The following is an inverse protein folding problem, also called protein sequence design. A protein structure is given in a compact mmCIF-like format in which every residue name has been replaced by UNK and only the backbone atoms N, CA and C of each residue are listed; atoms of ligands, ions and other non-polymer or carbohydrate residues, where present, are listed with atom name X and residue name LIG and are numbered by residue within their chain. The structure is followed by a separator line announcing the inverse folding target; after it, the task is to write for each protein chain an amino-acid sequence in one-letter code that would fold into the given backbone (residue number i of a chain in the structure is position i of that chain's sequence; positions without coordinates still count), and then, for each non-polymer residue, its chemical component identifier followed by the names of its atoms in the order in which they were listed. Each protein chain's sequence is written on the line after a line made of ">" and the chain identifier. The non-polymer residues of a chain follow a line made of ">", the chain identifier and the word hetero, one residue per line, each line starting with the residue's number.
data_IF_996236511917
#
_entry.id   IF_996236511917
#
_cell.length_a   1.000
_cell.length_b   1.000
_cell.length_c   1.000
_cell.angle_alpha   90.00
_cell.angle_beta   90.00
_cell.angle_gamma   90.00
#
_symmetry.space_group_name_H-M   'P 1'
#
loop_
_entity.id
_entity.type
_entity.pdbx_description
1 polymer ?
#
# COMPACT_ATOMS: atom_id res chain seq x y z
N UNK A 1 8.48 -20.21 -19.48
CA UNK A 1 8.13 -18.81 -19.82
C UNK A 1 8.46 -18.26 -18.72
N UNK A 2 9.25 -16.31 -19.41
CA UNK A 2 10.13 -15.95 -17.85
C UNK A 2 9.45 -15.07 -17.62
N UNK A 3 9.47 -14.42 -15.93
CA UNK A 3 8.60 -13.49 -15.64
C UNK A 3 7.24 -13.42 -15.18
N UNK A 4 6.83 -12.87 -14.45
CA UNK A 4 4.96 -12.29 -14.51
C UNK A 4 5.22 -11.13 -15.16
N UNK A 5 6.25 -10.17 -15.72
CA UNK A 5 6.42 -9.23 -16.75
C UNK A 5 7.80 -9.10 -17.08
N UNK A 6 7.93 -9.60 -18.37
CA UNK A 6 8.72 -10.04 -20.09
C UNK A 6 9.23 -8.86 -20.50
N UNK A 7 10.77 -8.73 -20.90
CA UNK A 7 10.98 -7.39 -21.34
C UNK A 7 11.76 -8.22 -22.41
N UNK A 8 11.32 -8.13 -23.54
CA UNK A 8 12.24 -9.34 -24.95
C UNK A 8 12.58 -8.31 -25.89
N UNK A 9 12.25 -6.92 -26.31
CA UNK A 9 12.61 -5.92 -27.50
C UNK A 9 13.98 -5.80 -27.47
N UNK A 10 15.14 -6.18 -28.60
CA UNK A 10 16.53 -5.99 -29.03
C UNK A 10 16.39 -4.57 -28.94
N UNK A 11 14.88 -3.35 -29.98
CA UNK A 11 15.84 -2.37 -29.67
C UNK A 11 14.92 -1.20 -28.58
N UNK A 12 14.89 -1.75 -27.37
CA UNK A 12 14.00 -0.79 -26.57
C UNK A 12 14.71 0.23 -26.18
N UNK A 13 14.52 0.80 -26.71
CA UNK A 13 14.85 2.56 -25.84
C UNK A 13 14.02 3.21 -24.65
N UNK A 14 14.57 4.01 -23.50
CA UNK A 14 13.52 4.38 -22.53
C UNK A 14 13.87 3.45 -21.34
N UNK A 15 12.59 4.10 -20.60
CA UNK A 15 12.54 3.51 -19.70
C UNK A 15 11.81 2.81 -18.59
N UNK A 16 12.02 1.30 -18.30
CA UNK A 16 10.94 0.69 -17.73
C UNK A 16 10.64 0.99 -16.69
N UNK A 17 9.45 1.38 -16.00
CA UNK A 17 9.28 1.84 -14.71
C UNK A 17 8.43 0.77 -13.75
N UNK A 18 8.69 -0.03 -12.23
CA UNK A 18 8.01 -0.97 -11.67
C UNK A 18 7.64 -0.06 -10.55
N UNK A 19 7.11 0.82 -10.08
CA UNK A 19 7.09 1.29 -8.86
C UNK A 19 5.93 1.09 -7.96
N UNK A 20 5.70 1.01 -6.96
CA UNK A 20 4.41 0.14 -5.98
C UNK A 20 3.51 -0.77 -6.55
N UNK A 21 4.37 -1.65 -6.78
CA UNK A 21 3.49 -3.25 -7.25
C UNK A 21 4.07 -4.04 -6.03
N UNK A 22 3.04 -5.09 -6.41
CA UNK A 22 2.49 -6.34 -5.78
C UNK A 22 3.20 -7.34 -7.02
N UNK A 23 4.34 -8.12 -6.43
CA UNK A 23 4.82 -9.22 -7.10
C UNK A 23 4.38 -10.37 -6.38
N UNK A 24 3.47 -11.25 -6.49
CA UNK A 24 2.79 -12.31 -5.42
C UNK A 24 2.58 -13.75 -6.44
N UNK A 25 2.89 -14.59 -6.00
CA UNK A 25 2.82 -16.32 -6.57
C UNK A 25 2.77 -16.31 -7.60
N UNK A 26 4.16 -15.32 -8.10
CA UNK A 26 4.75 -15.99 -9.72
C UNK A 26 5.42 -16.86 -9.78
N UNK A 27 5.05 -17.21 -11.03
CA UNK A 27 5.77 -18.63 -11.17
C UNK A 27 6.83 -18.55 -12.62
N UNK A 28 7.71 -18.70 -12.52
CA UNK A 28 8.17 -19.00 -14.08
C UNK A 28 9.87 -19.42 -14.00
N UNK A 29 10.03 -19.71 -15.41
CA UNK A 29 11.02 -20.35 -15.49
C UNK A 29 12.26 -19.65 -15.22
N UNK A 30 12.61 -18.17 -15.55
CA UNK A 30 13.83 -17.76 -15.31
C UNK A 30 14.20 -16.35 -13.89
N UNK A 31 13.25 -15.83 -13.94
CA UNK A 31 12.50 -14.74 -12.89
C UNK A 31 11.00 -15.17 -12.62
N UNK A 32 10.78 -15.30 -11.63
CA UNK A 32 9.33 -15.82 -11.03
C UNK A 32 8.53 -14.25 -11.02
N UNK A 33 9.16 -12.84 -11.26
CA UNK A 33 8.38 -11.59 -11.42
C UNK A 33 9.14 -10.56 -12.28
N UNK A 34 10.24 -10.43 -12.81
CA UNK A 34 9.73 -9.85 -13.53
C UNK A 34 11.64 -9.92 -14.45
N UNK A 35 11.56 -10.61 -15.51
CA UNK A 35 12.83 -10.65 -16.43
C UNK A 35 12.89 -9.87 -17.56
N UNK A 36 13.97 -9.56 -17.61
CA UNK A 36 14.99 -9.27 -18.56
C UNK A 36 15.83 -9.61 -19.55
N UNK A 37 15.73 -10.08 -21.06
CA UNK A 37 16.41 -11.23 -21.45
C UNK A 37 17.79 -10.37 -21.73
N UNK A 38 19.00 -11.32 -22.02
CA UNK A 38 19.82 -10.58 -23.05
C UNK A 38 19.99 -10.28 -24.33
N UNK A 39 18.80 -10.82 -25.21
CA UNK A 39 18.56 -9.95 -26.68
C UNK A 39 17.11 -8.50 -26.15
N UNK A 40 17.10 -8.42 -24.90
CA UNK A 40 16.57 -7.35 -24.66
C UNK A 40 17.21 -5.71 -25.75
N UNK A 41 16.76 -4.41 -25.69
CA UNK A 41 17.49 -3.66 -25.50
C UNK A 41 18.49 -3.35 -24.35
N UNK A 42 18.76 -1.84 -24.04
CA UNK A 42 19.39 -1.31 -23.06
C UNK A 42 18.77 0.00 -22.45
N UNK A 43 17.17 -0.79 -21.78
CA UNK A 43 16.35 0.73 -21.34
C UNK A 43 16.98 0.63 -20.35
N UNK A 44 17.01 1.97 -19.32
CA UNK A 44 16.93 2.13 -18.02
C UNK A 44 15.56 1.21 -16.73
N UNK A 45 15.95 0.58 -16.19
CA UNK A 45 15.38 0.27 -15.44
C UNK A 45 15.36 0.60 -13.62
N UNK A 46 13.79 1.11 -13.74
CA UNK A 46 13.56 1.92 -12.22
C UNK A 46 12.57 1.04 -11.31
N UNK A 47 12.97 0.00 -10.63
CA UNK A 47 12.44 -0.76 -9.76
C UNK A 47 12.66 -0.90 -8.47
N UNK A 48 11.62 0.06 -7.87
CA UNK A 48 11.52 0.64 -6.06
C UNK A 48 10.28 -0.08 -5.61
N UNK A 49 10.41 0.37 -4.21
CA UNK A 49 9.46 0.54 -3.25
C UNK A 49 8.44 -0.66 -4.08
N UNK A 50 8.23 -1.25 -4.87
CA UNK A 50 7.69 -2.89 -5.01
C UNK A 50 7.45 -3.81 -4.00
N UNK A 51 6.67 -4.81 -3.98
CA UNK A 51 7.05 -6.04 -2.93
C UNK A 51 7.05 -7.26 -3.36
N UNK A 52 7.62 -7.80 -3.05
CA UNK A 52 7.93 -9.07 -3.63
C UNK A 52 7.50 -10.34 -2.30
N UNK A 53 6.81 -11.30 -2.98
CA UNK A 53 6.36 -12.29 -1.73
C UNK A 53 5.66 -13.80 -2.69
N UNK A 54 6.11 -14.60 -1.81
CA UNK A 54 6.50 -16.27 -2.66
C UNK A 54 6.86 -16.45 -4.52
N UNK A 55 7.45 -15.33 -4.97
CA UNK A 55 7.53 -15.72 -6.61
C UNK A 55 8.43 -16.72 -6.31
N UNK A 56 8.51 -17.19 -7.79
CA UNK A 56 9.59 -18.36 -7.87
C UNK A 56 10.19 -19.09 -9.13
N UNK A 57 11.23 -18.73 -9.35
CA UNK A 57 12.14 -19.61 -10.56
C UNK A 57 12.35 -20.67 -10.48
N UNK A 58 11.88 -21.43 -11.47
CA UNK A 58 11.76 -23.19 -11.69
C UNK A 58 12.96 -23.50 -12.81
N UNK A 59 14.14 -22.64 -13.15
CA UNK A 59 15.67 -23.02 -14.31
C UNK A 59 16.21 -24.28 -13.64
N UNK A 60 16.10 -25.30 -14.42
CA UNK A 60 16.99 -26.05 -14.25
C UNK A 60 18.57 -25.62 -14.65
N UNK A 61 18.32 -24.84 -15.74
CA UNK A 61 20.03 -24.71 -16.72
C UNK A 61 19.81 -22.88 -16.79
N UNK A 62 20.70 -21.94 -16.58
CA UNK A 62 21.26 -20.73 -16.59
C UNK A 62 20.31 -20.01 -15.22
N UNK A 63 20.99 -18.74 -15.01
CA UNK A 63 20.94 -18.02 -14.20
C UNK A 63 19.44 -18.07 -13.82
N UNK A 64 19.05 -17.73 -12.75
CA UNK A 64 17.59 -17.46 -12.53
C UNK A 64 17.87 -16.99 -10.87
N UNK A 65 16.66 -16.16 -10.87
CA UNK A 65 16.22 -15.34 -9.47
C UNK A 65 14.89 -15.63 -8.86
N UNK A 66 14.35 -15.20 -7.87
CA UNK A 66 12.76 -15.58 -7.60
C UNK A 66 12.03 -14.24 -7.55
N UNK A 67 12.34 -13.16 -8.00
CA UNK A 67 12.22 -12.29 -8.06
C UNK A 67 12.43 -11.14 -9.44
N UNK A 68 13.72 -10.64 -9.51
CA UNK A 68 14.11 -9.92 -10.49
C UNK A 68 15.12 -10.48 -11.22
N UNK A 69 15.14 -10.77 -12.36
CA UNK A 69 16.50 -10.93 -13.57
C UNK A 69 16.75 -10.07 -14.65
N UNK A 70 17.85 -9.34 -14.42
CA UNK A 70 18.06 -8.54 -15.33
C UNK A 70 19.22 -9.13 -16.10
N UNK A 71 19.24 -9.79 -17.31
CA UNK A 71 20.44 -10.07 -18.11
C UNK A 71 20.68 -9.30 -19.38
N UNK A 72 20.17 -7.89 -19.30
CA UNK A 72 20.25 -7.23 -20.86
C UNK A 72 21.29 -6.12 -19.90
N UNK A 73 22.65 -5.74 -20.72
CA UNK A 73 23.48 -4.35 -20.52
C UNK A 73 22.55 -3.52 -20.18
N UNK A 74 22.24 -2.63 -19.15
CA UNK A 74 21.75 -1.48 -18.97
C UNK A 74 22.08 -0.63 -17.54
N UNK A 75 21.31 0.39 -17.72
CA UNK A 75 21.54 1.61 -16.32
C UNK A 75 19.88 1.05 -15.75
N UNK A 76 20.45 0.85 -14.25
CA UNK A 76 19.41 0.12 -13.52
C UNK A 76 19.43 1.37 -12.12
N UNK A 77 18.37 1.58 -11.24
CA UNK A 77 18.02 1.89 -10.59
C UNK A 77 16.86 0.89 -9.46
N UNK A 78 17.07 -0.18 -9.05
CA UNK A 78 16.76 -1.71 -8.49
C UNK A 78 16.75 -1.10 -7.02
N UNK A 79 16.01 -0.59 -6.53
CA UNK A 79 16.32 -0.64 -4.53
C UNK A 79 15.15 -0.15 -3.87
N UNK A 80 15.18 -0.42 -2.71
CA UNK A 80 13.86 0.30 -1.78
C UNK A 80 12.65 -0.71 -1.76
N UNK A 81 12.85 -2.17 -2.80
CA UNK A 81 12.24 -2.96 -2.35
C UNK A 81 11.82 -3.91 -1.26
N UNK A 82 10.65 -4.38 -1.37
CA UNK A 82 10.44 -5.11 0.39
C UNK A 82 10.32 -6.62 -0.07
N UNK A 83 10.56 -7.72 0.32
CA UNK A 83 10.53 -9.12 -0.02
C UNK A 83 10.15 -9.76 1.52
N UNK A 84 8.85 -10.97 1.56
CA UNK A 84 8.61 -11.55 2.22
C UNK A 84 9.07 -12.62 2.22
N UNK A 85 9.89 -13.03 2.89
CA UNK A 85 10.32 -14.92 3.03
C UNK A 85 10.91 -15.01 2.01
N UNK A 86 11.90 -14.03 0.97
CA UNK A 86 13.02 -14.05 0.69
C UNK A 86 14.49 -13.60 0.89
N UNK A 87 15.33 -13.80 -0.12
CA UNK A 87 16.93 -12.98 0.18
C UNK A 87 17.24 -12.74 -1.00
N UNK A 88 18.77 -11.64 -0.75
CA UNK A 88 19.20 -11.40 -1.46
C UNK A 88 18.85 -12.04 -2.99
N UNK A 89 19.47 -12.56 -2.88
CA UNK A 89 19.71 -13.66 -4.44
C UNK A 89 18.57 -13.81 -5.29
N UNK A 90 17.16 -13.23 -4.63
CA UNK A 90 16.25 -13.61 -5.88
C UNK A 90 16.05 -11.98 -6.39
N UNK A 91 16.80 -11.29 -6.68
CA UNK A 91 17.30 -10.19 -7.41
C UNK A 91 18.70 -10.07 -7.91
N UNK A 92 19.04 -10.54 -9.68
CA UNK A 92 20.51 -10.66 -10.07
C UNK A 92 20.03 -9.81 -11.25
N UNK A 93 21.44 -8.91 -11.69
CA UNK A 93 21.73 -8.61 -12.81
C UNK A 93 23.12 -9.37 -13.57
N UNK A 94 23.07 -9.11 -14.93
CA UNK A 94 24.15 -9.24 -15.61
C UNK A 94 25.01 -8.03 -15.37
N UNK A 95 26.15 -8.85 -15.25
CA UNK A 95 27.63 -7.34 -15.44
C UNK A 95 28.84 -7.98 -15.57
N UNK A 96 28.99 -7.55 -16.98
CA UNK A 96 29.64 -8.18 -17.94
C UNK A 96 29.50 -9.64 -17.57
N UNK A 97 30.27 -10.86 -18.07
CA UNK A 97 30.11 -12.47 -18.08
C UNK A 97 29.86 -12.76 -16.81
N UNK A 98 29.12 -12.51 -15.92
CA UNK A 98 28.82 -12.99 -14.72
C UNK A 98 27.04 -12.29 -14.22
N UNK A 99 26.54 -13.23 -13.48
CA UNK A 99 25.51 -12.95 -13.22
C UNK A 99 25.72 -12.39 -11.65
N UNK A 100 25.23 -11.73 -10.95
CA UNK A 100 25.91 -10.85 -9.52
C UNK A 100 24.42 -10.42 -9.33
N UNK A 101 24.21 -10.38 -7.61
CA UNK A 101 22.99 -10.08 -6.67
C UNK A 101 23.13 -8.55 -6.83
N UNK A 102 22.10 -7.90 -7.29
CA UNK A 102 21.90 -6.28 -6.64
C UNK A 102 21.90 -5.49 -5.61
N UNK A 103 22.57 -5.35 -5.47
CA UNK A 103 23.08 -4.87 -4.05
C UNK A 103 21.51 -3.75 -3.48
N UNK A 104 21.71 -3.86 -2.56
CA UNK A 104 21.01 -3.17 -2.21
C UNK A 104 19.47 -3.07 -2.50
N UNK A 105 18.69 -4.43 -3.47
CA UNK A 105 17.71 -4.29 -4.17
C UNK A 105 16.49 -4.05 -3.20
N UNK A 106 16.90 -5.05 -2.15
CA UNK A 106 15.31 -5.21 -1.23
C UNK A 106 16.37 -4.03 0.13
N UNK A 107 15.36 -3.03 0.64
CA UNK A 107 15.58 -2.69 2.01
C UNK A 107 15.91 -3.78 2.98
N UNK A 108 17.46 -3.60 3.62
CA UNK A 108 18.03 -4.72 4.74
C UNK A 108 17.09 -4.07 5.76
N UNK A 109 16.20 -4.82 6.02
CA UNK A 109 15.70 -4.74 7.80
C UNK A 109 15.18 -5.95 8.03
N UNK A 110 15.53 -6.19 9.20
CA UNK A 110 15.65 -6.98 10.16
C UNK A 110 14.51 -7.14 10.77
N UNK A 111 13.23 -8.19 9.92
CA UNK A 111 11.91 -8.73 10.62
C UNK A 111 11.56 -8.54 11.85
N UNK A 112 10.74 -7.84 12.55
CA UNK A 112 10.45 -7.91 14.29
C UNK A 112 10.02 -9.00 14.86
N UNK A 113 10.15 -9.89 15.46
CA UNK A 113 9.05 -11.38 15.73
C UNK A 113 7.67 -10.72 16.02
N UNK A 114 6.94 -11.42 15.20
CA UNK A 114 5.45 -11.06 15.14
C UNK A 114 4.54 -11.15 16.47
N UNK A 115 3.84 -9.72 17.16
CA UNK A 115 3.31 -9.65 18.40
C UNK A 115 1.87 -9.23 17.81
N UNK A 116 0.60 -9.72 18.50
CA UNK A 116 -0.67 -9.39 18.34
C UNK A 116 -0.95 -8.02 18.12
N UNK A 117 -0.42 -7.45 19.68
CA UNK A 117 -0.38 -6.14 20.16
C UNK A 117 0.53 -5.10 20.11
N UNK A 118 0.90 -4.17 19.11
CA UNK A 118 1.92 -3.16 18.98
C UNK A 118 1.19 -2.04 19.11
N UNK A 119 2.79 -1.51 20.15
CA UNK A 119 2.42 0.02 20.27
C UNK A 119 3.47 0.52 19.03
N UNK A 120 3.30 1.90 19.18
CA UNK A 120 3.77 3.05 17.69
C UNK A 120 3.82 4.12 18.42
N UNK A 121 5.13 5.12 18.67
CA UNK A 121 5.39 5.98 18.83
C UNK A 121 6.24 6.96 18.51
N UNK A 122 6.66 8.22 18.56
CA UNK A 122 7.48 9.28 17.99
C UNK A 122 8.91 8.89 18.77
N UNK A 123 8.91 8.40 19.99
CA UNK A 123 9.97 8.13 20.79
C UNK A 123 10.55 6.38 21.05
N UNK A 124 9.98 5.60 20.18
CA UNK A 124 9.91 4.31 19.82
C UNK A 124 11.24 3.70 18.98
N UNK A 125 11.62 2.45 19.17
CA UNK A 125 12.19 1.96 18.75
C UNK A 125 12.43 1.95 17.31
N UNK A 126 13.65 2.27 16.64
CA UNK A 126 14.55 2.68 15.24
C UNK A 126 15.26 1.56 14.68
N UNK A 127 14.39 -0.24 14.34
CA UNK A 127 15.52 -0.99 14.03
C UNK A 127 15.95 -1.09 12.93
N UNK A 128 15.66 -0.10 12.32
CA UNK A 128 16.90 0.00 11.18
C UNK A 128 18.24 -0.43 11.37
N UNK A 129 18.90 -0.31 12.42
CA UNK A 129 19.95 -0.47 13.01
C UNK A 129 20.62 -0.76 14.75
N UNK A 130 19.43 -1.78 15.08
CA UNK A 130 19.45 -2.07 16.29
C UNK A 130 19.48 -3.97 16.51
N UNK A 131 20.73 -4.42 16.55
CA UNK A 131 20.46 -5.88 16.23
C UNK A 131 20.54 -6.66 16.93
N UNK A 132 20.51 -6.13 18.79
CA UNK A 132 21.10 -6.99 19.44
C UNK A 132 20.23 -6.95 20.91
N UNK A 133 19.21 -7.03 20.62
CA UNK A 133 18.23 -7.06 22.00
C UNK A 133 17.16 -8.42 21.64
N UNK A 134 17.62 -9.72 22.10
CA UNK A 134 16.84 -10.57 22.15
C UNK A 134 15.88 -10.69 23.03
N UNK A 135 16.24 -10.03 24.05
CA UNK A 135 15.69 -10.00 25.59
C UNK A 135 14.17 -9.07 25.78
N UNK A 136 14.47 -8.10 24.93
CA UNK A 136 13.03 -7.16 24.84
C UNK A 136 12.48 -7.61 24.08
N UNK A 137 10.92 -7.12 24.36
CA UNK A 137 9.60 -7.41 23.54
C UNK A 137 9.38 -6.24 22.73
N UNK A 138 9.39 -6.39 21.16
CA UNK A 138 9.80 -5.13 20.45
C UNK A 138 8.70 -5.16 20.28
N UNK A 139 7.43 -3.44 19.81
CA UNK A 139 6.58 -3.24 19.61
C UNK A 139 5.85 -3.50 20.93
N UNK A 140 5.89 -3.46 21.75
CA UNK A 140 5.51 -3.91 23.45
C UNK A 140 5.22 -2.28 23.91
N UNK A 141 4.24 -2.09 25.39
CA UNK A 141 4.03 -0.71 25.64
C UNK A 141 5.57 -0.25 26.02
N UNK A 142 6.55 -1.40 26.87
CA UNK A 142 7.92 -0.81 27.29
C UNK A 142 8.53 -0.52 26.19
N UNK A 143 8.69 -1.05 24.79
CA UNK A 143 9.75 -0.81 24.27
C UNK A 143 8.70 -0.84 22.72
N UNK A 144 7.87 0.20 22.43
CA UNK A 144 6.92 0.52 21.07
C UNK A 144 8.07 0.57 19.50
N UNK A 145 7.35 0.71 18.79
CA UNK A 145 7.94 0.79 17.56
C UNK A 145 7.65 2.48 17.35
N UNK A 146 8.89 2.53 16.42
CA UNK A 146 8.94 4.23 15.78
C UNK A 146 8.18 4.42 14.56
N UNK A 147 7.76 3.61 13.87
CA UNK A 147 7.03 4.23 12.41
C UNK A 147 5.42 3.07 12.24
N UNK A 148 4.89 3.18 11.40
CA UNK A 148 3.85 2.57 11.64
C UNK A 148 4.13 1.59 9.93
N UNK A 149 4.32 1.79 9.16
CA UNK A 149 5.07 1.24 8.26
C UNK A 149 5.43 -0.04 8.15
N UNK A 150 6.92 0.16 9.44
CA UNK A 150 7.93 -0.62 9.82
C UNK A 150 6.61 -1.96 10.48
N UNK A 151 6.43 -1.42 11.61
CA UNK A 151 4.85 -2.63 12.17
C UNK A 151 3.95 -3.28 11.56
N UNK A 152 3.42 -3.03 9.87
CA UNK A 152 2.85 -3.66 9.24
C UNK A 152 3.60 -4.54 8.36
N UNK A 153 4.57 -3.64 7.84
CA UNK A 153 5.17 -4.29 6.70
C UNK A 153 6.70 -5.46 7.29
N UNK A 154 7.04 -5.08 8.66
CA UNK A 154 8.75 -5.86 9.12
C UNK A 154 8.06 -7.27 9.63
N UNK A 155 7.17 -7.67 9.66
CA UNK A 155 6.59 -8.76 10.76
C UNK A 155 7.52 -10.21 9.95
N UNK A 156 7.82 -10.91 11.30
CA UNK A 156 8.38 -12.13 10.63
C UNK A 156 7.53 -13.12 9.77
N UNK A 157 6.29 -12.63 10.46
CA UNK A 157 5.46 -13.41 9.51
C UNK A 157 4.06 -13.07 9.48
N UNK A 158 2.94 -13.72 8.80
CA UNK A 158 1.86 -12.92 8.80
C UNK A 158 0.82 -13.35 9.89
N UNK A 159 0.31 -12.17 10.44
CA UNK A 159 -0.94 -12.72 11.12
C UNK A 159 -1.43 -11.20 11.84
N UNK A 160 -2.73 -11.23 12.87
CA UNK A 160 -3.77 -10.56 12.59
C UNK A 160 -3.31 -9.28 13.93
N UNK A 161 -2.85 -8.08 13.45
CA UNK A 161 -2.54 -7.00 14.26
C UNK A 161 -3.72 -5.87 15.06
N UNK A 162 -2.87 -5.41 16.21
CA UNK A 162 -4.09 -4.67 17.07
C UNK A 162 -2.68 -4.09 17.15
N UNK A 163 -2.78 -2.45 16.45
CA UNK A 163 -1.82 -1.13 16.19
C UNK A 163 -2.00 0.16 17.44
N UNK A 164 -2.21 0.48 18.49
CA UNK A 164 -1.95 1.37 19.22
C UNK A 164 -1.02 2.38 18.93
N UNK A 165 -1.56 3.61 18.79
CA UNK A 165 -0.75 5.03 17.94
C UNK A 165 -1.41 5.63 19.60
N UNK A 166 -0.13 6.10 19.66
CA UNK A 166 -0.84 7.77 21.05
C UNK A 166 -0.73 8.58 19.85
N UNK A 167 -1.33 10.15 20.89
CA UNK A 167 -2.12 10.58 19.78
C UNK A 167 -0.82 11.98 19.52
N UNK A 168 0.39 11.68 18.58
CA UNK A 168 0.62 12.22 17.49
C UNK A 168 0.52 12.23 16.06
N UNK A 169 1.59 12.78 15.14
CA UNK A 169 1.25 12.43 13.81
C UNK A 169 2.26 11.58 13.87
N UNK A 170 1.96 10.33 12.82
CA UNK A 170 2.82 9.40 11.95
C UNK A 170 3.24 9.62 10.84
N UNK A 171 4.37 9.97 10.12
CA UNK A 171 4.31 9.92 8.46
C UNK A 171 4.86 8.22 8.28
N UNK A 172 3.82 8.22 7.19
CA UNK A 172 4.55 6.60 6.56
C UNK A 172 5.23 7.05 5.61
N UNK A 173 6.69 5.97 5.25
CA UNK A 173 7.79 6.47 4.99
C UNK A 173 7.23 5.23 3.14
N UNK A 174 6.48 4.66 3.64
CA UNK A 174 5.67 3.62 2.61
C UNK A 174 4.61 3.31 2.57
N UNK A 175 4.01 2.93 1.45
CA UNK A 175 2.45 2.21 1.64
C UNK A 175 2.31 1.01 3.08
N UNK A 176 0.99 0.83 2.99
CA UNK A 176 0.79 -0.37 4.48
C UNK A 176 0.68 -1.16 3.65
N UNK A 177 0.77 -2.47 3.86
CA UNK A 177 0.35 -3.18 2.79
C UNK A 177 -0.62 -4.46 3.96
N UNK A 178 -1.73 -4.78 3.74
CA UNK A 178 -2.56 -5.78 4.19
C UNK A 178 -3.05 -7.11 3.41
N UNK A 179 -2.42 -7.65 3.71
CA UNK A 179 -2.76 -8.92 3.01
C UNK A 179 -3.64 -10.19 3.29
N UNK A 180 -3.50 -10.97 3.94
CA UNK A 180 -4.36 -11.92 4.32
C UNK A 180 -4.70 -11.43 6.30
N UNK A 181 -4.09 -10.57 6.63
CA UNK A 181 -3.74 -10.63 7.76
C UNK A 181 -5.44 -9.50 8.15
N UNK A 182 -6.28 -9.38 9.20
CA UNK A 182 -6.57 -7.69 10.22
C UNK A 182 -5.53 -7.35 10.79
N UNK A 183 -5.81 -5.73 9.97
CA UNK A 183 -5.01 -5.29 11.19
C UNK A 183 -6.08 -3.81 11.18
N UNK A 184 -5.94 -4.07 12.54
CA UNK A 184 -6.38 -2.71 13.40
C UNK A 184 -5.92 -1.95 14.08
N UNK A 185 -5.97 -0.41 13.41
CA UNK A 185 -5.20 0.72 14.26
C UNK A 185 -6.33 1.94 14.76
N UNK A 186 -5.67 2.02 16.13
CA UNK A 186 -6.42 2.84 16.65
C UNK A 186 -5.57 3.84 18.00
N UNK A 187 -6.48 4.58 18.21
CA UNK A 187 -5.91 6.09 19.10
C UNK A 187 -5.93 5.67 20.43
N UNK A 188 -5.40 5.67 20.97
CA UNK A 188 -4.97 5.70 22.97
C UNK A 188 -4.86 6.99 23.49
N UNK A 189 -6.40 7.13 24.52
CA UNK A 189 -6.04 8.55 24.97
C UNK A 189 -5.18 8.58 26.14
N UNK A 190 -5.07 7.81 26.72
CA UNK A 190 -4.37 7.12 28.12
C UNK A 190 -2.56 8.39 27.91
N UNK A 191 -2.59 8.87 26.67
CA UNK A 191 -1.05 9.54 26.61
C UNK A 191 -1.04 10.71 25.94
N UNK A 192 -2.26 11.46 26.28
CA UNK A 192 -1.84 12.88 26.22
C UNK A 192 -0.54 13.59 26.76
N UNK A 193 0.34 14.09 26.04
CA UNK A 193 1.35 14.36 26.11
C UNK A 193 0.72 15.96 26.34
N UNK A 194 1.14 17.29 27.19
CA UNK A 194 1.04 18.72 27.15
C UNK A 194 1.48 19.18 25.71
N UNK A 195 2.61 18.20 24.56
CA UNK A 195 2.93 18.65 23.97
C UNK A 195 2.36 18.16 22.60
N UNK A 196 1.20 17.57 22.59
CA UNK A 196 0.55 17.17 21.79
C UNK A 196 -1.19 17.96 20.84
N UNK A 197 -0.93 18.66 19.89
CA UNK A 197 -1.92 19.28 19.47
C UNK A 197 -3.01 19.29 18.59
N UNK A 198 -2.88 17.60 18.88
CA UNK A 198 -3.88 16.61 17.83
C UNK A 198 -5.03 16.16 18.78
N UNK A 199 -6.23 16.53 18.10
CA UNK A 199 -7.65 15.65 19.10
C UNK A 199 -7.38 13.99 19.22
N UNK A 200 -6.64 13.62 17.95
CA UNK A 200 -6.59 12.57 17.61
C UNK A 200 -5.41 11.80 16.48
N UNK A 201 -4.19 10.40 16.87
CA UNK A 201 -3.78 10.34 15.90
C UNK A 201 -3.36 10.52 14.43
N UNK A 202 -2.69 10.65 13.85
CA UNK A 202 -2.62 11.70 12.60
C UNK A 202 -1.96 10.10 11.80
N UNK A 203 -2.50 9.79 10.82
CA UNK A 203 -1.44 9.04 9.71
C UNK A 203 -1.72 9.76 8.56
N UNK A 204 0.06 10.22 8.58
CA UNK A 204 0.10 11.07 7.64
C UNK A 204 0.94 10.52 6.31
N UNK A 205 1.24 11.43 5.35
CA UNK A 205 2.41 10.84 4.07
C UNK A 205 2.54 11.90 3.05
N UNK A 206 3.83 11.69 2.83
CA UNK A 206 4.31 13.11 1.54
C UNK A 206 5.34 12.49 0.96
N UNK A 207 5.49 10.78 0.24
CA UNK A 207 5.92 10.51 0.06
C UNK A 207 5.23 9.81 -1.94
N UNK A 208 6.47 9.94 -2.47
CA UNK A 208 5.85 9.75 -4.02
C UNK A 208 5.60 8.00 -4.70
N UNK A 209 4.33 7.98 -3.62
CA UNK A 209 3.72 6.50 -3.74
C UNK A 209 2.44 7.10 -4.63
N UNK A 210 2.00 6.27 -5.69
CA UNK A 210 0.58 6.10 -6.19
C UNK A 210 -0.67 5.97 -5.24
N UNK A 211 -0.38 5.12 -3.73
CA UNK A 211 -1.29 5.09 -2.97
C UNK A 211 -0.41 4.72 -1.54
N UNK A 212 -1.06 4.81 -0.58
CA UNK A 212 -1.32 5.30 0.92
C UNK A 212 -1.41 3.61 1.31
N UNK A 213 -2.81 2.89 0.69
CA UNK A 213 -3.00 1.48 1.95
C UNK A 213 -3.20 0.42 0.56
N UNK A 214 -2.35 -0.25 0.64
CA UNK A 214 -2.48 -2.02 -0.81
C UNK A 214 -3.65 -3.04 0.57
N UNK A 215 -4.28 -3.03 -0.49
CA UNK A 215 -5.59 -4.56 0.30
C UNK A 215 -5.82 -5.52 -0.46
N UNK A 216 -5.60 -6.58 0.17
CA UNK A 216 -5.59 -8.00 -1.00
C UNK A 216 -7.25 -8.23 -0.34
N UNK A 217 -6.69 -9.44 0.49
CA UNK A 217 -7.81 -10.08 1.37
C UNK A 217 -8.18 -10.02 2.12
N UNK A 218 -7.29 -9.14 3.48
CA UNK A 218 -7.17 -9.29 4.70
C UNK A 218 -8.23 -8.01 5.43
N UNK A 219 -8.12 -7.67 6.70
CA UNK A 219 -9.01 -6.28 6.69
C UNK A 219 -7.97 -4.98 7.14
N UNK A 220 -8.38 -4.10 6.95
CA UNK A 220 -7.40 -2.53 7.81
C UNK A 220 -8.99 -2.02 8.49
N UNK A 221 -8.33 -1.67 9.86
CA UNK A 221 -9.37 -1.12 10.26
C UNK A 221 -9.14 0.17 11.17
N UNK A 222 -9.38 1.66 10.92
CA UNK A 222 -9.27 2.54 11.73
C UNK A 222 -9.99 2.77 12.41
N UNK A 223 -10.05 3.08 13.85
CA UNK A 223 -10.75 3.34 14.72
C UNK A 223 -10.25 4.41 15.89
N UNK A 224 -10.87 6.09 15.17
CA UNK A 224 -10.45 7.07 15.76
C UNK A 224 -9.11 7.44 15.39
N UNK A 225 -8.47 7.01 14.29
CA UNK A 225 -7.25 8.07 13.57
C UNK A 225 -7.42 8.51 12.63
N UNK A 226 -6.63 9.62 12.18
CA UNK A 226 -7.26 10.91 11.23
C UNK A 226 -5.95 10.51 9.75
N UNK A 227 -6.08 10.93 8.82
CA UNK A 227 -5.71 10.75 7.96
C UNK A 227 -5.38 11.57 7.04
N UNK A 228 -4.40 12.57 6.34
CA UNK A 228 -3.68 13.64 6.32
C UNK A 228 -2.54 13.18 5.07
N UNK A 229 -3.23 13.39 3.72
CA UNK A 229 -2.65 12.97 2.84
C UNK A 229 -2.07 13.70 1.65
N UNK A 230 -0.90 14.15 1.58
CA UNK A 230 -0.29 14.31 0.06
C UNK A 230 0.83 13.96 -0.82
N UNK A 231 0.33 14.11 -1.69
CA UNK A 231 0.99 13.04 -2.56
C UNK A 231 0.69 14.44 -4.30
N UNK A 232 2.64 13.47 -4.57
CA UNK A 232 2.59 14.23 -5.89
C UNK A 232 1.97 13.49 -7.09
N UNK A 233 1.88 12.08 -6.87
CA UNK A 233 1.99 11.36 -8.25
C UNK A 233 0.34 11.50 -8.20
N UNK A 234 0.28 11.18 -9.73
CA UNK A 234 -1.32 11.42 -10.40
C UNK A 234 -1.46 10.35 -11.63
N UNK A 235 -2.18 9.15 -11.23
CA UNK A 235 -3.12 9.04 -10.46
C UNK A 235 -2.56 8.81 -9.16
N UNK A 236 -3.41 8.76 -8.06
CA UNK A 236 -3.77 8.84 -6.83
C UNK A 236 -4.79 7.97 -5.98
N UNK A 237 -4.44 6.95 -5.18
CA UNK A 237 -5.57 6.49 -4.88
C UNK A 237 -5.22 6.24 -3.19
N UNK A 238 -6.16 6.72 -2.14
CA UNK A 238 -5.53 6.62 -1.17
C UNK A 238 -5.85 4.80 -0.72
N UNK A 239 -6.70 3.96 -1.00
CA UNK A 239 -7.11 3.07 -0.92
C UNK A 239 -7.06 2.16 -1.96
N UNK A 240 -6.35 0.90 -2.33
CA UNK A 240 -6.23 -0.06 -3.44
C UNK A 240 -6.65 -1.25 -3.29
N UNK A 241 -7.70 -1.86 -3.29
CA UNK A 241 -8.17 -2.95 -3.02
C UNK A 241 -7.96 -4.18 -4.28
N UNK A 242 -7.31 -4.84 -4.18
CA UNK A 242 -6.61 -6.06 -5.32
C UNK A 242 -7.02 -7.38 -4.96
N UNK A 243 -8.18 -7.61 -4.57
CA UNK A 243 -8.76 -8.89 -3.80
C UNK A 243 -10.19 -8.63 -3.17
N UNK A 244 -10.32 -9.71 -2.69
CA UNK A 244 -11.85 -9.27 -1.27
C UNK A 244 -11.46 -8.78 -0.66
N UNK A 245 -10.86 -8.04 -0.33
CA UNK A 245 -10.46 -6.97 1.27
C UNK A 245 -11.60 -5.87 1.43
N UNK A 246 -11.21 -5.59 2.67
CA UNK A 246 -11.77 -4.81 3.54
C UNK A 246 -11.27 -3.63 3.98
N UNK A 247 -11.71 -2.33 3.97
CA UNK A 247 -11.55 -1.10 4.85
C UNK A 247 -12.61 -0.71 5.25
N UNK A 248 -12.47 -0.15 6.61
CA UNK A 248 -13.46 0.34 7.36
C UNK A 248 -12.72 1.91 8.21
N UNK A 249 -13.49 2.59 8.52
CA UNK A 249 -13.22 3.93 9.16
C UNK A 249 -13.79 4.02 10.00
N UNK A 250 -13.69 4.85 11.38
CA UNK A 250 -14.51 4.73 12.22
C UNK A 250 -14.03 6.04 13.01
N UNK A 251 -15.09 7.14 12.97
CA UNK A 251 -14.85 8.20 13.99
C UNK A 251 -13.42 8.98 13.56
N UNK A 252 -13.37 9.66 12.36
CA UNK A 252 -12.11 9.69 11.87
C UNK A 252 -12.31 10.95 10.93
N UNK A 253 -11.67 11.39 10.37
CA UNK A 253 -11.18 12.52 9.20
C UNK A 253 -10.41 11.96 8.18
N UNK A 254 -10.63 12.22 7.32
CA UNK A 254 -9.77 12.38 5.84
C UNK A 254 -9.43 13.12 4.68
N UNK A 255 -8.29 13.34 4.95
CA UNK A 255 -7.56 14.74 3.87
C UNK A 255 -6.80 14.02 3.01
N UNK A 256 -7.11 14.24 1.79
CA UNK A 256 -6.08 14.23 0.47
C UNK A 256 -6.03 15.31 -0.35
N UNK A 257 -4.88 15.44 -0.37
CA UNK A 257 -4.10 16.77 -1.53
C UNK A 257 -3.55 15.99 -2.47
N UNK A 258 -3.48 15.75 -3.86
CA UNK A 258 -3.08 15.07 -4.52
C UNK A 258 -4.41 14.55 -5.76
N UNK A 259 -3.96 14.74 -6.80
CA UNK A 259 -4.14 14.99 -8.38
C UNK A 259 -4.78 13.90 -8.79
N UNK A 260 -6.13 14.13 -9.93
CA UNK A 260 -6.53 12.46 -10.01
C UNK A 260 -6.60 11.42 -8.94
N UNK A 261 -7.27 12.49 -7.98
CA UNK A 261 -7.57 10.93 -6.95
C UNK A 261 -8.37 10.39 -6.59
N UNK A 262 -8.67 9.17 -6.14
CA UNK A 262 -9.27 8.50 -5.68
C UNK A 262 -9.79 8.37 -3.87
N UNK A 263 -10.42 7.82 -3.10
CA UNK A 263 -10.32 7.26 -2.14
C UNK A 263 -10.23 5.70 -2.34
N UNK A 264 -11.25 4.98 -2.75
CA UNK A 264 -10.86 3.93 -3.30
C UNK A 264 -10.86 3.10 -4.65
N UNK A 265 -10.31 2.89 -4.57
CA UNK A 265 -10.32 2.30 -6.22
C UNK A 265 -10.05 0.52 -6.17
N UNK A 266 -10.48 -0.20 -7.03
CA UNK A 266 -11.28 -1.78 -7.04
C UNK A 266 -11.26 -2.07 -8.10
N UNK A 267 -10.79 -2.99 -8.78
CA UNK A 267 -11.05 -3.69 -10.04
C UNK A 267 -11.85 -5.66 -9.53
N UNK A 268 -12.17 -6.06 -8.12
CA UNK A 268 -12.02 -6.80 -7.73
C UNK A 268 -13.74 -6.78 -6.99
N UNK A 269 -14.38 -7.97 -6.74
CA UNK A 269 -15.51 -7.72 -5.54
C UNK A 269 -14.38 -7.71 -4.63
N UNK A 270 -15.13 -6.03 -3.67
CA UNK A 270 -14.91 -6.02 -2.18
C UNK A 270 -15.44 -6.95 -1.37
N UNK A 271 -15.40 -7.07 0.08
CA UNK A 271 -15.36 -7.87 1.24
C UNK A 271 -16.14 -6.69 2.06
N UNK A 272 -15.52 -6.01 2.37
CA UNK A 272 -16.21 -4.56 3.09
C UNK A 272 -15.77 -3.05 2.70
N UNK A 273 -16.34 -1.90 2.62
CA UNK A 273 -15.91 -0.56 2.81
C UNK A 273 -16.80 -0.18 3.62
N UNK A 274 -16.45 0.47 4.82
CA UNK A 274 -17.53 1.18 5.72
C UNK A 274 -16.36 2.93 6.09
N UNK A 275 -17.39 3.71 6.10
CA UNK A 275 -17.00 4.72 6.81
C UNK A 275 -18.52 5.05 7.19
N UNK A 276 -17.60 5.07 9.32
CA UNK A 276 -18.97 5.98 9.94
C UNK A 276 -18.54 7.03 11.08
N UNK A 277 -19.15 7.93 11.06
CA UNK A 277 -18.82 9.13 11.68
C UNK A 277 -17.48 9.87 11.22
N UNK A 278 -17.23 9.45 9.69
CA UNK A 278 -16.06 10.23 9.23
C UNK A 278 -16.52 11.56 9.05
N UNK A 279 -15.60 12.71 9.55
CA UNK A 279 -16.52 13.95 9.09
C UNK A 279 -14.83 15.12 9.27
N UNK A 280 -14.35 15.42 8.17
CA UNK A 280 -14.86 15.42 6.47
C UNK A 280 -14.00 14.32 5.89
N UNK A 281 -14.54 13.78 4.68
CA UNK A 281 -13.52 13.06 3.75
C UNK A 281 -13.36 14.60 2.58
N UNK A 282 -11.85 15.00 2.38
CA UNK A 282 -11.93 15.80 1.51
C UNK A 282 -10.57 15.71 1.08
N UNK A 283 -11.39 16.12 -0.34
CA UNK A 283 -10.09 15.57 -1.84
C UNK A 283 -10.24 16.95 -1.93
N UNK A 284 -8.76 17.74 -2.52
CA UNK A 284 -8.10 19.11 -2.59
C UNK A 284 -7.36 18.72 -4.13
N UNK A 285 -6.99 18.01 -4.43
CA UNK A 285 -6.05 18.60 -5.92
C UNK A 285 -7.25 17.94 -7.19
N UNK A 286 -6.28 18.96 -8.00
CA UNK A 286 -7.24 18.76 -9.12
C UNK A 286 -7.38 17.17 -9.97
N UNK A 287 -8.89 17.11 -10.33
CA UNK A 287 -8.74 15.64 -10.64
C UNK A 287 -9.52 16.04 -11.96
N UNK A 288 -9.00 15.21 -13.29
CA UNK A 288 -9.78 14.47 -14.31
C UNK A 288 -10.64 13.13 -14.43
N UNK A 289 -10.69 12.79 -12.95
CA UNK A 289 -11.23 11.40 -12.50
C UNK A 289 -12.21 11.29 -12.44
N UNK A 290 -12.99 10.06 -13.26
CA UNK A 290 -14.17 9.47 -13.41
C UNK A 290 -15.02 9.54 -12.34
N UNK A 291 -14.63 9.14 -10.72
CA UNK A 291 -15.21 9.11 -9.51
C UNK A 291 -14.17 8.78 -8.47
N UNK A 292 -14.57 9.18 -7.58
CA UNK A 292 -13.92 9.39 -6.28
C UNK A 292 -13.91 7.96 -5.82
N UNK A 293 -14.93 7.30 -5.45
CA UNK A 293 -14.80 5.92 -5.39
C UNK A 293 -15.23 5.25 -6.47
N UNK A 294 -14.39 3.66 -6.72
CA UNK A 294 -14.58 3.11 -7.77
C UNK A 294 -14.54 1.56 -6.93
N UNK A 295 -15.78 0.57 -6.75
CA UNK A 295 -15.61 -0.45 -6.55
C UNK A 295 -16.44 -1.54 -7.48
N UNK A 296 -16.02 -2.82 -6.85
CA UNK A 296 -17.19 -3.67 -7.84
C UNK A 296 -17.68 -4.73 -6.48
N UNK A 297 -19.11 -5.37 -6.24
CA UNK A 297 -19.89 -5.48 -5.27
C UNK A 297 -20.91 -6.52 -6.02
N UNK A 298 -20.73 -8.03 -4.80
CA UNK A 298 -21.43 -9.25 -5.28
C UNK A 298 -22.15 -9.81 -3.87
N UNK A 299 -22.44 -10.16 -3.53
CA UNK A 299 -23.25 -10.98 -2.66
C UNK A 299 -22.46 -11.28 -1.51
N UNK A 300 -21.00 -10.86 -1.46
CA UNK A 300 -20.33 -10.87 0.05
C UNK A 300 -20.35 -9.97 0.31
N UNK A 301 -20.77 -8.84 -0.10
CA UNK A 301 -20.00 -7.40 -0.50
C UNK A 301 -20.41 -6.54 0.78
N UNK A 302 -20.19 -5.94 1.77
CA UNK A 302 -20.91 -4.55 2.80
C UNK A 302 -20.10 -3.65 2.26
N UNK A 303 -21.19 -2.36 1.39
CA UNK A 303 -20.85 -1.30 1.39
C UNK A 303 -21.53 -0.35 2.58
N UNK A 304 -21.23 0.70 3.36
CA UNK A 304 -21.78 1.46 4.23
C UNK A 304 -20.72 2.49 4.43
N UNK A 305 -21.40 3.80 4.16
CA UNK A 305 -21.70 4.97 4.05
C UNK A 305 -22.13 5.51 5.29
N UNK A 306 -21.76 6.07 6.45
CA UNK A 306 -22.94 6.23 7.49
C UNK A 306 -22.27 7.85 8.16
N UNK A 307 -23.30 8.50 8.59
CA UNK A 307 -22.99 10.23 9.06
C UNK A 307 -21.59 10.63 8.94
N UNK A 308 -21.28 10.76 7.75
CA UNK A 308 -20.01 10.90 6.90
C UNK A 308 -20.29 12.57 5.87
N UNK A 309 -19.47 12.90 5.90
CA UNK A 309 -19.67 14.26 4.61
C UNK A 309 -18.48 14.18 3.80
N UNK A 310 -18.40 14.27 2.83
CA UNK A 310 -17.64 14.19 1.66
C UNK A 310 -17.40 15.32 0.79
N UNK A 311 -16.30 16.03 0.65
CA UNK A 311 -15.67 17.22 -0.41
C UNK A 311 -14.86 16.80 -0.91
N UNK A 312 -15.35 16.73 -2.32
CA UNK A 312 -14.43 15.98 -3.57
C UNK A 312 -14.96 17.20 -4.77
N UNK A 313 -14.18 18.46 -4.62
CA UNK A 313 -14.61 19.50 -5.47
C UNK A 313 -14.29 19.59 -7.05
N UNK A 314 -13.60 18.37 -7.10
CA UNK A 314 -12.80 18.58 -8.36
C UNK A 314 -13.03 17.16 -8.86
N UNK A 315 -13.73 16.14 -8.48
CA UNK A 315 -14.00 14.80 -8.86
C UNK A 315 -15.36 15.09 -9.51
N UNK A 316 -15.39 14.42 -11.02
CA UNK A 316 -16.28 14.32 -11.60
C UNK A 316 -17.95 13.64 -10.86
N UNK A 317 -17.77 12.65 -10.35
CA UNK A 317 -18.60 11.99 -9.53
C UNK A 317 -18.08 11.60 -8.26
N UNK A 318 -18.80 11.08 -6.83
CA UNK A 318 -18.46 10.64 -5.58
C UNK A 318 -18.76 9.01 -6.12
N UNK A 319 -19.23 8.55 -6.74
CA UNK A 319 -19.19 7.10 -6.90
C UNK A 319 -19.37 6.50 -7.84
N UNK A 320 -19.10 5.55 -8.58
CA UNK A 320 -19.16 4.17 -9.65
C UNK A 320 -19.12 3.10 -8.91
N UNK A 321 -20.11 2.39 -8.79
CA UNK A 321 -20.37 1.06 -7.94
C UNK A 321 -21.05 0.06 -9.21
N UNK A 322 -20.22 -0.63 -9.27
CA UNK A 322 -20.39 -1.81 -10.08
C UNK A 322 -21.27 -2.91 -9.58
N UNK A 323 -22.25 -3.41 -9.51
CA UNK A 323 -23.11 -4.50 -8.96
C UNK A 323 -23.13 -5.86 -9.21
N UNK A 324 -22.61 -6.66 -9.60
CA UNK A 324 -23.01 -8.16 -10.30
C UNK A 324 -24.14 -9.01 -9.61
N UNK A 325 -24.01 -8.88 -8.39
CA UNK A 325 -25.39 -9.50 -7.56
C UNK A 325 -25.28 -8.79 -6.09
N UNK A 326 -26.54 -9.28 -5.49
CA UNK A 326 -26.88 -7.89 -4.34
C UNK A 326 -26.34 -8.38 -2.99
N UNK A 327 -25.61 -7.09 -2.79
CA UNK A 327 -24.61 -7.19 -1.48
C UNK A 327 -25.49 -7.39 -0.10
N UNK A 328 -25.23 -7.58 0.56
CA UNK A 328 -25.36 -7.90 2.23
C UNK A 328 -25.96 -6.40 2.14
N UNK A 329 -25.14 -5.31 2.42
CA UNK A 329 -25.52 -3.78 2.55
C UNK A 329 -24.78 -3.39 1.56
N UNK A 330 -25.73 -2.22 1.35
CA UNK A 330 -25.63 -0.84 0.09
C UNK A 330 -26.07 0.22 0.92
N UNK A 331 -25.73 0.95 2.00
CA UNK A 331 -26.03 1.70 2.85
C UNK A 331 -25.37 3.00 2.34
N UNK A 332 -26.19 3.87 2.31
CA UNK A 332 -25.99 5.36 2.49
C UNK A 332 -26.63 6.55 3.31
N UNK A 333 -26.48 6.82 4.41
CA UNK A 333 -27.25 7.07 5.67
C UNK A 333 -26.77 8.61 6.42
N UNK A 334 -27.52 9.27 6.58
CA UNK A 334 -26.87 10.84 6.60
C UNK A 334 -25.69 11.31 5.92
N UNK A 335 -25.50 10.81 4.90
CA UNK A 335 -24.32 11.70 3.92
C UNK A 335 -24.42 12.84 3.73
N UNK A 336 -23.13 13.98 4.03
CA UNK A 336 -23.49 15.47 2.99
C UNK A 336 -22.48 15.10 1.99
N UNK A 337 -22.85 15.78 1.09
CA UNK A 337 -22.30 15.32 -0.65
C UNK A 337 -21.78 17.40 -0.45
N UNK A 338 -20.52 17.70 -0.01
CA UNK A 338 -20.53 19.25 -0.04
C UNK A 338 -20.07 20.03 -1.49
N UNK A 339 -19.62 19.29 -2.57
CA UNK A 339 -19.57 19.97 -3.48
C UNK A 339 -18.38 18.62 -4.03
N UNK A 340 -19.13 18.88 -5.89
CA UNK A 340 -18.51 18.32 -7.45
C UNK A 340 -17.98 19.21 -7.77
N UNK A 341 -17.11 18.65 -8.63
CA UNK A 341 -16.93 19.25 -10.47
C UNK A 341 -18.15 20.25 -10.60
N UNK A 342 -18.02 21.35 -11.41
CA UNK A 342 -18.73 22.37 -11.74
C UNK A 342 -19.18 21.90 -13.48
N UNK A 343 -18.28 21.05 -13.64
CA UNK A 343 -18.99 20.21 -15.31
C UNK A 343 -20.11 19.50 -15.26
N UNK A 344 -21.42 20.23 -16.49
CA UNK A 344 -22.66 19.45 -16.00
C UNK A 344 -22.59 18.11 -16.27
N UNK A 345 -21.88 17.38 -16.70
CA UNK A 345 -22.44 15.64 -16.71
C UNK A 345 -22.02 15.16 -15.17
N UNK A 346 -21.49 15.74 -13.96
CA UNK A 346 -21.21 15.40 -12.70
C UNK A 346 -22.59 14.90 -12.59
N UNK A 347 -22.37 13.81 -11.20
CA UNK A 347 -23.14 12.60 -11.23
C UNK A 347 -23.44 12.46 -9.78
N UNK A 348 -23.96 12.02 -9.18
CA UNK A 348 -24.27 11.88 -7.43
C UNK A 348 -23.56 10.34 -7.71
N UNK A 349 -24.03 9.80 -8.21
CA UNK A 349 -23.45 8.24 -8.70
C UNK A 349 -24.01 7.61 -9.82
N UNK A 350 -23.36 6.63 -10.39
CA UNK A 350 -23.91 5.75 -11.58
C UNK A 350 -23.68 4.29 -11.52
#
# INVERSE_FOLDING_TARGET
>A
QAGGVRITKADARGSFTALYNTFYNNTATRAGAIFADISSGSPNYVIQYNLFINNTANSADGSKANDILILSNCTYRISDNVQIDGDSSDALIQSGDDVIEIANAYSVVLPYQYQRDIHVRAGGENLQFNPDRTDVLIGSFGNPLKTIDYAVNQRDKAGNLDLVLYRQNYPLQYPLWIYDDDITIKDEVFCSSPYYTTDKSVISASYGSSHAFSIREGSFVLNAVNIDITSTVSPFVLIFITGQGSFEAYDSSITVVASNSKLIDSNQFIKSFKLKNVNPVTFTGSSLSSSLISTVLNDVSTFDITDTTIDARNNQRYASLRIDDTPINLIFKNVKFSSLSTNTDSKIAQ
#
